data_IF_678394095236
#
_entry.id   IF_678394095236
#
_cell.length_a   1.000
_cell.length_b   1.000
_cell.length_c   1.000
_cell.angle_alpha   90.00
_cell.angle_beta   90.00
_cell.angle_gamma   90.00
#
_symmetry.space_group_name_H-M   'P 1'
#
loop_
_entity.id
_entity.type
_entity.pdbx_description
1 polymer ?
#
# COMPACT_ATOMS: atom_id res chain seq x y z
N UNK A 1 8.56 46.11 25.74
CA UNK A 1 9.25 44.82 26.50
C UNK A 1 8.80 43.61 25.52
N UNK A 2 9.66 42.98 25.71
CA UNK A 2 9.82 41.59 24.73
C UNK A 2 8.68 41.00 24.64
N UNK A 3 8.40 39.89 23.81
CA UNK A 3 7.32 38.97 24.11
C UNK A 3 8.13 37.72 24.00
N UNK A 4 7.91 37.08 25.24
CA UNK A 4 8.58 35.88 25.06
C UNK A 4 8.51 34.85 24.34
N UNK A 5 9.42 33.98 23.68
CA UNK A 5 9.87 32.83 23.44
C UNK A 5 8.86 31.76 22.45
N UNK A 6 8.84 31.52 21.61
CA UNK A 6 7.99 30.15 21.07
C UNK A 6 8.63 29.08 21.39
N UNK A 7 8.11 28.38 22.25
CA UNK A 7 8.99 26.64 22.39
C UNK A 7 7.55 26.48 22.33
N UNK A 8 7.06 25.76 21.17
CA UNK A 8 5.33 24.29 20.76
C UNK A 8 6.96 23.27 20.10
N UNK A 9 7.10 22.57 21.71
CA UNK A 9 8.06 21.32 21.60
C UNK A 9 6.71 20.63 20.75
N UNK A 10 8.18 20.44 19.51
CA UNK A 10 7.78 19.46 18.08
C UNK A 10 7.85 18.12 18.56
N UNK A 11 7.06 17.48 19.11
CA UNK A 11 7.16 15.96 19.86
C UNK A 11 7.53 15.26 18.69
N UNK A 12 8.59 15.16 18.16
CA UNK A 12 8.83 14.55 16.79
C UNK A 12 8.31 13.69 16.94
N UNK A 13 7.61 13.05 15.86
CA UNK A 13 6.68 11.63 15.34
C UNK A 13 8.44 10.75 16.09
N UNK A 14 8.04 10.28 17.27
CA UNK A 14 8.91 8.86 17.56
C UNK A 14 7.92 7.89 16.83
N UNK A 15 7.89 7.57 15.64
CA UNK A 15 7.86 6.51 14.95
C UNK A 15 9.29 5.98 14.43
N UNK A 16 9.31 4.93 14.20
CA UNK A 16 10.50 4.17 13.91
C UNK A 16 12.32 4.25 13.91
N UNK A 17 12.56 4.05 15.61
CA UNK A 17 13.90 3.64 15.29
C UNK A 17 13.97 2.40 15.79
N UNK A 18 13.21 1.18 15.55
CA UNK A 18 13.54 0.07 15.23
C UNK A 18 13.63 -0.55 13.84
N UNK A 19 14.73 -1.02 13.60
CA UNK A 19 15.55 -0.92 12.27
C UNK A 19 14.38 -2.50 11.75
N UNK A 20 14.51 -2.28 10.64
CA UNK A 20 13.15 -3.37 9.96
C UNK A 20 14.00 -5.13 10.57
N UNK A 21 13.01 -5.62 11.51
CA UNK A 21 12.90 -6.33 11.79
C UNK A 21 12.64 -7.70 10.75
N UNK A 22 13.66 -8.29 10.67
CA UNK A 22 14.05 -9.32 9.65
C UNK A 22 12.67 -10.08 9.64
N UNK A 23 11.86 -10.79 10.68
CA UNK A 23 10.91 -10.93 10.40
C UNK A 23 9.46 -10.52 10.16
N UNK A 24 9.61 -9.48 10.38
CA UNK A 24 8.35 -8.51 10.25
C UNK A 24 8.49 -8.34 8.40
N UNK A 25 9.53 -8.50 7.76
CA UNK A 25 10.74 -8.24 6.39
C UNK A 25 9.46 -9.52 5.74
N UNK A 26 10.03 -10.73 6.31
CA UNK A 26 9.99 -12.11 5.61
C UNK A 26 8.08 -12.37 5.66
N UNK A 27 7.60 -11.38 6.56
CA UNK A 27 6.29 -11.50 6.41
C UNK A 27 5.22 -10.46 5.60
N UNK A 28 6.15 -9.39 5.32
CA UNK A 28 5.46 -8.62 4.00
C UNK A 28 6.28 -9.11 2.77
N UNK A 29 7.07 -9.78 2.89
CA UNK A 29 7.55 -9.89 1.49
C UNK A 29 6.59 -11.52 0.99
N UNK A 30 6.63 -12.27 2.30
CA UNK A 30 5.32 -13.46 1.72
C UNK A 30 4.06 -12.92 1.48
N UNK A 31 3.28 -12.01 1.82
CA UNK A 31 2.43 -11.06 1.60
C UNK A 31 2.35 -10.72 -0.03
N UNK A 32 3.32 -9.99 0.08
CA UNK A 32 3.49 -9.04 -1.26
C UNK A 32 3.58 -10.04 -2.46
N UNK A 33 4.23 -11.40 -2.47
CA UNK A 33 4.16 -12.09 -3.24
C UNK A 33 2.87 -13.18 -3.47
N UNK A 34 2.34 -13.26 -2.54
CA UNK A 34 0.76 -14.15 -2.49
C UNK A 34 -0.15 -13.00 -3.51
N UNK A 35 -0.29 -11.63 -2.87
CA UNK A 35 -0.89 -10.53 -3.88
C UNK A 35 -0.36 -10.56 -5.30
N UNK A 36 0.78 -10.76 -5.83
CA UNK A 36 1.19 -10.61 -7.32
C UNK A 36 0.67 -11.94 -7.58
N UNK A 37 0.74 -12.88 -7.25
CA UNK A 37 0.09 -13.97 -7.53
C UNK A 37 -1.28 -14.33 -7.76
N UNK A 38 -1.99 -13.31 -7.53
CA UNK A 38 -3.32 -13.08 -7.36
C UNK A 38 -4.22 -13.88 -6.35
N UNK A 39 -3.32 -13.58 -5.04
CA UNK A 39 -4.16 -14.32 -3.66
C UNK A 39 -4.39 -12.94 -2.89
N UNK A 40 -5.88 -13.11 -2.42
CA UNK A 40 -6.72 -11.85 -1.82
C UNK A 40 -6.85 -12.57 -0.22
N UNK A 41 -6.67 -11.72 0.74
CA UNK A 41 -6.71 -11.82 2.09
C UNK A 41 -8.33 -11.49 2.16
N UNK A 42 -9.20 -12.76 2.45
CA UNK A 42 -10.83 -12.93 2.94
C UNK A 42 -10.93 -11.95 4.59
N UNK A 43 -12.11 -11.31 4.35
CA UNK A 43 -12.65 -11.15 5.88
C UNK A 43 -11.86 -11.43 7.47
N UNK A 44 -11.46 -13.10 7.02
CA UNK A 44 -11.37 -13.96 7.91
C UNK A 44 -9.93 -14.10 7.95
N UNK A 45 -8.96 -13.49 7.08
CA UNK A 45 -7.92 -13.62 7.25
C UNK A 45 -7.25 -14.28 6.75
N UNK A 46 -7.87 -15.10 5.69
CA UNK A 46 -7.31 -16.63 4.82
C UNK A 46 -6.95 -16.12 3.26
N UNK A 47 -6.06 -16.46 2.98
CA UNK A 47 -5.33 -16.26 1.37
C UNK A 47 -6.32 -16.74 0.54
N UNK A 48 -7.24 -16.49 -0.21
CA UNK A 48 -8.39 -17.01 -1.10
C UNK A 48 -7.81 -16.75 -2.63
N UNK A 49 -7.14 -17.41 -3.61
CA UNK A 49 -6.98 -17.50 -4.64
C UNK A 49 -8.26 -16.83 -5.91
N UNK A 50 -8.12 -15.09 -6.12
CA UNK A 50 -8.98 -14.45 -6.97
C UNK A 50 -8.93 -15.26 -8.51
N UNK A 51 -9.88 -15.91 -8.87
CA UNK A 51 -10.15 -16.41 -9.78
C UNK A 51 -10.38 -15.02 -11.12
N UNK A 52 -10.89 -13.48 -10.44
CA UNK A 52 -11.50 -12.47 -11.42
C UNK A 52 -9.31 -11.72 -11.49
N UNK A 53 -8.72 -11.64 -11.03
CA UNK A 53 -7.34 -11.24 -11.13
C UNK A 53 -6.98 -11.69 -12.06
N UNK A 54 -8.21 -11.61 -13.35
CA UNK A 54 -7.19 -11.07 -14.78
C UNK A 54 -7.17 -9.68 -14.82
N UNK A 55 -5.85 -9.73 -14.34
CA UNK A 55 -5.28 -8.39 -15.18
C UNK A 55 -5.51 -8.36 -16.71
N UNK A 56 -6.92 -8.56 -17.13
CA UNK A 56 -7.01 -8.05 -18.54
C UNK A 56 -6.40 -6.44 -18.72
N UNK A 57 -5.50 -6.52 -19.33
CA UNK A 57 -4.93 -4.95 -19.47
C UNK A 57 -6.47 -4.38 -20.71
N UNK A 58 -7.04 -4.01 -20.43
CA UNK A 58 -8.42 -3.25 -20.77
C UNK A 58 -8.11 -2.00 -20.59
N UNK A 59 -6.67 -1.62 -21.41
CA UNK A 59 -6.56 -0.62 -22.40
C UNK A 59 -6.58 -1.56 -23.71
N UNK A 60 -8.10 -1.38 -23.85
CA UNK A 60 -8.99 -1.33 -25.06
C UNK A 60 -9.28 -0.01 -25.19
N UNK A 61 -8.29 0.91 -26.31
CA UNK A 61 -8.17 1.77 -26.71
C UNK A 61 -9.59 2.51 -27.36
N UNK A 62 -10.57 3.46 -26.47
CA UNK A 62 -12.19 3.42 -26.77
C UNK A 62 -11.92 3.75 -28.64
N UNK A 63 -12.75 3.47 -29.17
CA UNK A 63 -13.28 3.76 -30.89
C UNK A 63 -12.95 5.35 -31.44
N UNK A 64 -12.51 5.41 -32.22
CA UNK A 64 -12.44 6.73 -32.54
C UNK A 64 -13.83 7.44 -32.71
N UNK A 65 -13.92 8.27 -32.21
CA UNK A 65 -15.27 9.17 -32.77
C UNK A 65 -15.29 9.55 -33.81
N UNK A 66 -16.67 9.35 -34.61
CA UNK A 66 -16.67 9.45 -35.96
C UNK A 66 -16.57 11.05 -36.36
N UNK A 67 -16.80 12.27 -37.35
CA UNK A 67 -15.83 13.68 -37.72
C UNK A 67 -17.58 13.95 -38.12
N UNK A 68 -17.62 15.16 -37.43
CA UNK A 68 -19.41 15.47 -37.40
C UNK A 68 -19.25 16.41 -38.49
#
# INVERSE_FOLDING_TARGET
>A
GVPKERKSERKGNSRFSDGPNPERLRILRHHLHLRSRGWLQDPAGNWVKDRNAEFDSDEEEPPPLPPA
#
